data_IF_336543630083
#
_entry.id   IF_336543630083
#
_cell.length_a   1.000
_cell.length_b   1.000
_cell.length_c   1.000
_cell.angle_alpha   90.00
_cell.angle_beta   90.00
_cell.angle_gamma   90.00
#
_symmetry.space_group_name_H-M   'P 1'
#
loop_
_entity.id
_entity.type
_entity.pdbx_description
1 polymer ?
#
# COMPACT_ATOMS: atom_id res chain seq x y z
N UNK A 1 -44.58 -28.20 -54.72
CA UNK A 1 -44.23 -29.16 -53.25
C UNK A 1 -44.39 -28.19 -51.88
N UNK A 2 -45.35 -28.03 -51.26
CA UNK A 2 -46.39 -29.03 -50.38
C UNK A 2 -45.31 -29.88 -49.67
N UNK A 3 -45.56 -30.28 -48.40
CA UNK A 3 -46.09 -29.60 -46.88
C UNK A 3 -44.79 -29.61 -45.81
N UNK A 4 -45.45 -29.48 -44.34
CA UNK A 4 -45.50 -28.36 -43.38
C UNK A 4 -45.11 -28.16 -42.08
N UNK A 5 -45.71 -26.98 -41.59
CA UNK A 5 -45.54 -27.15 -40.06
C UNK A 5 -45.49 -28.37 -39.36
N UNK A 6 -44.66 -27.84 -37.68
CA UNK A 6 -44.65 -28.52 -36.64
C UNK A 6 -43.90 -27.04 -35.54
N UNK A 7 -45.17 -26.38 -35.41
CA UNK A 7 -45.19 -26.29 -34.15
C UNK A 7 -44.44 -26.44 -32.68
N UNK A 8 -45.03 -25.60 -31.82
CA UNK A 8 -44.34 -24.99 -30.67
C UNK A 8 -42.90 -25.14 -29.83
N UNK A 9 -42.58 -24.92 -28.76
CA UNK A 9 -42.69 -23.56 -27.94
C UNK A 9 -41.88 -23.45 -27.22
N UNK A 10 -42.11 -21.65 -26.52
CA UNK A 10 -41.42 -21.97 -24.90
C UNK A 10 -39.79 -22.40 -24.88
N UNK A 11 -39.11 -21.07 -24.20
CA UNK A 11 -38.80 -20.41 -22.93
C UNK A 11 -38.27 -19.47 -22.94
N UNK A 12 -38.25 -18.30 -22.50
CA UNK A 12 -37.83 -17.24 -22.01
C UNK A 12 -36.57 -17.32 -21.12
N UNK A 13 -35.03 -17.91 -21.61
CA UNK A 13 -34.26 -17.58 -20.65
C UNK A 13 -33.69 -16.36 -20.59
N UNK A 14 -34.09 -15.80 -19.44
CA UNK A 14 -33.36 -14.59 -18.96
C UNK A 14 -32.29 -14.85 -18.18
N UNK A 15 -31.04 -15.14 -18.30
CA UNK A 15 -29.84 -15.25 -17.60
C UNK A 15 -29.61 -14.17 -16.63
N UNK A 16 -30.25 -13.98 -15.89
CA UNK A 16 -29.81 -12.80 -14.58
C UNK A 16 -28.16 -13.57 -14.23
N UNK A 17 -27.37 -13.08 -14.78
CA UNK A 17 -25.90 -13.26 -14.18
C UNK A 17 -25.85 -12.37 -13.03
N UNK A 18 -25.48 -12.99 -11.67
CA UNK A 18 -25.48 -12.39 -10.52
C UNK A 18 -24.14 -12.76 -10.61
N UNK A 19 -23.22 -11.52 -11.34
CA UNK A 19 -21.78 -11.36 -11.09
C UNK A 19 -21.54 -11.08 -9.73
N UNK A 20 -21.59 -12.11 -8.76
CA UNK A 20 -20.94 -11.74 -7.18
C UNK A 20 -19.67 -11.11 -7.35
N UNK A 21 -19.69 -9.72 -7.57
CA UNK A 21 -18.47 -8.92 -7.17
C UNK A 21 -17.80 -9.21 -5.99
N UNK A 22 -16.30 -10.32 -5.82
CA UNK A 22 -15.78 -10.20 -4.19
C UNK A 22 -14.90 -9.22 -4.52
N UNK A 23 -16.04 -8.01 -3.60
CA UNK A 23 -15.10 -7.06 -2.78
C UNK A 23 -13.96 -7.44 -2.00
N UNK A 24 -13.08 -7.53 -2.50
CA UNK A 24 -11.81 -7.49 -1.63
C UNK A 24 -11.64 -6.90 -0.52
N UNK A 25 -12.39 -7.10 0.46
CA UNK A 25 -11.94 -6.29 1.32
C UNK A 25 -10.27 -6.40 1.89
N UNK A 26 -9.61 -4.58 1.47
CA UNK A 26 -8.59 -4.62 1.72
C UNK A 26 -8.56 -4.57 2.82
N UNK A 27 -7.08 -5.09 3.57
CA UNK A 27 -6.24 -5.05 5.09
C UNK A 27 -6.42 -3.89 5.25
N UNK A 28 -6.53 -3.00 4.46
CA UNK A 28 -6.74 -1.21 4.99
C UNK A 28 -8.08 -1.02 5.46
N UNK A 29 -9.04 -2.20 5.02
CA UNK A 29 -10.25 -1.43 5.64
C UNK A 29 -10.75 -2.23 6.61
N UNK A 30 -9.83 -2.82 7.63
CA UNK A 30 -10.16 -3.83 9.09
C UNK A 30 -9.94 -2.36 9.90
N UNK A 31 -11.44 -1.74 10.66
CA UNK A 31 -11.38 -1.03 11.25
C UNK A 31 -10.32 -1.02 12.60
N UNK A 32 -9.84 -1.98 12.79
CA UNK A 32 -8.90 -1.65 14.07
C UNK A 32 -7.39 -2.24 13.70
N UNK A 33 -6.90 -2.04 12.78
CA UNK A 33 -5.44 -1.56 12.15
C UNK A 33 -5.32 -0.07 11.49
N UNK A 34 -4.94 0.33 12.93
CA UNK A 34 -4.58 1.65 13.12
C UNK A 34 -3.20 2.75 11.74
N UNK A 35 -3.38 3.45 10.90
CA UNK A 35 -2.64 3.92 10.18
C UNK A 35 -1.73 5.01 10.90
N UNK A 36 -0.31 3.80 11.10
CA UNK A 36 1.04 4.46 12.02
C UNK A 36 0.99 5.94 12.02
N UNK A 37 1.00 6.84 12.93
CA UNK A 37 1.04 8.55 12.89
C UNK A 37 1.94 8.73 14.02
N UNK A 38 2.80 10.13 14.04
CA UNK A 38 3.15 10.13 14.77
C UNK A 38 2.66 9.78 16.04
N UNK A 39 2.22 10.34 16.58
CA UNK A 39 1.27 9.68 17.79
C UNK A 39 1.70 8.44 18.49
N UNK A 40 1.74 7.39 17.48
CA UNK A 40 2.18 6.09 17.57
C UNK A 40 3.33 5.93 17.64
N UNK A 41 4.45 6.98 16.59
CA UNK A 41 5.46 6.76 16.66
C UNK A 41 6.62 7.19 18.00
N UNK A 42 6.00 8.37 18.44
CA UNK A 42 6.16 9.29 19.06
C UNK A 42 6.47 8.40 20.86
N UNK A 43 5.54 7.76 20.98
CA UNK A 43 5.13 6.85 21.93
C UNK A 43 5.52 5.36 21.97
N UNK A 44 5.87 4.67 20.69
CA UNK A 44 6.76 3.36 20.94
C UNK A 44 7.66 3.33 21.21
N UNK A 45 8.22 2.13 21.81
CA UNK A 45 9.92 1.98 22.15
C UNK A 45 10.65 1.75 20.78
N UNK A 46 11.53 1.96 21.00
CA UNK A 46 12.46 1.66 20.19
C UNK A 46 12.31 0.46 19.17
N UNK A 47 12.44 -0.12 19.40
CA UNK A 47 12.29 -1.99 18.72
C UNK A 47 11.10 -1.86 18.33
N UNK A 48 9.92 -1.50 18.68
CA UNK A 48 8.83 -1.07 17.72
C UNK A 48 9.16 -0.76 16.55
N UNK A 49 9.70 0.60 16.86
CA UNK A 49 10.03 1.51 15.47
C UNK A 49 10.70 0.89 14.27
N UNK A 50 11.94 0.10 14.69
CA UNK A 50 12.50 -0.92 13.60
C UNK A 50 11.99 -1.76 13.17
N UNK A 51 11.08 -2.55 13.82
CA UNK A 51 10.14 -3.98 13.39
C UNK A 51 9.13 -3.15 12.29
N UNK A 52 8.83 -2.05 12.58
CA UNK A 52 7.78 -1.26 11.43
C UNK A 52 8.69 -0.65 10.78
N UNK A 53 9.86 -0.51 10.43
CA UNK A 53 10.61 -0.04 9.48
C UNK A 53 11.43 -1.46 8.44
N UNK A 54 11.44 -2.28 9.07
CA UNK A 54 11.97 -3.74 8.58
C UNK A 54 10.67 -4.17 7.81
N UNK A 55 9.24 -3.95 8.74
CA UNK A 55 8.41 -4.41 7.91
C UNK A 55 8.51 -3.86 6.53
N UNK A 56 8.33 -2.57 6.46
CA UNK A 56 8.40 -2.03 5.33
C UNK A 56 9.41 -1.97 4.23
N UNK A 57 10.60 -2.52 4.56
CA UNK A 57 11.83 -2.80 3.84
C UNK A 57 11.51 -4.01 3.18
N UNK A 58 10.65 -5.20 3.89
CA UNK A 58 10.44 -6.53 3.64
C UNK A 58 9.69 -6.36 2.76
N UNK A 59 8.57 -5.24 2.51
CA UNK A 59 7.25 -4.76 1.50
C UNK A 59 7.74 -4.14 0.47
N UNK A 60 9.13 -3.25 -0.19
CA UNK A 60 9.82 -3.16 -0.75
C UNK A 60 10.32 -3.63 -1.77
N UNK A 61 10.79 -5.26 -0.91
CA UNK A 61 11.56 -6.20 -1.71
C UNK A 61 10.74 -7.47 -2.30
N UNK A 62 9.53 -7.64 -1.98
CA UNK A 62 8.22 -8.09 -2.71
C UNK A 62 8.06 -7.04 -3.74
N UNK A 63 8.00 -5.69 -3.26
CA UNK A 63 7.49 -5.24 -4.79
C UNK A 63 8.45 -5.25 -5.88
N UNK A 64 9.54 -4.90 -5.66
CA UNK A 64 10.71 -4.77 -6.94
C UNK A 64 11.07 -6.12 -7.10
N UNK A 65 10.17 -7.37 -6.59
CA UNK A 65 10.60 -8.84 -7.08
C UNK A 65 9.17 -8.82 -8.38
N UNK A 66 7.83 -7.94 -7.84
CA UNK A 66 7.28 -8.36 -8.96
C UNK A 66 7.43 -7.11 -10.12
N UNK A 67 8.41 -6.50 -9.94
CA UNK A 67 8.78 -5.49 -11.01
C UNK A 67 9.52 -5.85 -12.20
N UNK A 68 10.26 -7.24 -11.51
CA UNK A 68 11.40 -7.26 -12.73
C UNK A 68 11.09 -7.70 -14.21
N UNK A 69 9.75 -8.35 -14.26
CA UNK A 69 9.79 -8.43 -15.51
C UNK A 69 8.95 -7.23 -16.53
N UNK A 70 8.38 -6.74 -15.69
CA UNK A 70 7.28 -5.75 -16.14
C UNK A 70 7.65 -4.42 -15.12
N UNK A 71 8.33 -3.68 -15.19
CA UNK A 71 8.71 -2.03 -14.44
C UNK A 71 7.90 -1.21 -14.99
N UNK A 72 7.45 -1.04 -13.68
CA UNK A 72 6.31 0.09 -13.75
C UNK A 72 6.70 1.61 -14.28
N UNK A 73 5.56 2.50 -14.19
CA UNK A 73 6.24 4.06 -14.25
C UNK A 73 6.36 4.19 -13.32
N UNK A 74 7.31 5.37 -13.14
CA UNK A 74 8.32 5.66 -12.00
C UNK A 74 7.25 6.88 -10.81
N UNK A 75 5.86 6.98 -11.33
CA UNK A 75 5.33 7.58 -10.22
C UNK A 75 3.99 6.30 -9.66
N UNK A 76 3.95 4.94 -10.12
CA UNK A 76 3.10 3.83 -10.21
C UNK A 76 3.66 3.23 -8.84
N UNK A 77 4.90 3.25 -8.04
CA UNK A 77 6.11 2.40 -7.32
C UNK A 77 6.34 3.45 -6.17
N UNK A 78 6.85 2.74 -5.27
CA UNK A 78 7.05 3.67 -4.26
C UNK A 78 8.86 2.69 -4.17
N UNK A 79 9.13 1.90 -4.86
CA UNK A 79 10.63 1.31 -4.76
C UNK A 79 11.37 2.74 -5.52
N UNK A 80 11.39 3.21 -6.83
CA UNK A 80 12.43 3.65 -6.94
C UNK A 80 12.59 4.97 -6.44
N UNK A 81 12.18 5.70 -5.23
CA UNK A 81 11.73 6.77 -4.82
C UNK A 81 12.64 6.48 -3.52
N UNK A 82 11.59 5.83 -2.81
CA UNK A 82 12.31 4.92 -1.88
C UNK A 82 14.03 4.39 -1.62
N UNK A 83 14.31 3.23 -3.00
CA UNK A 83 15.48 2.78 -2.65
C UNK A 83 16.24 3.96 -2.92
N UNK A 84 16.40 4.93 -3.58
CA UNK A 84 17.32 6.12 -4.37
C UNK A 84 17.44 7.09 -2.55
N UNK A 85 16.34 7.28 -2.16
CA UNK A 85 15.98 8.22 -1.48
C UNK A 85 16.71 7.86 0.47
N UNK A 86 17.27 6.37 0.48
CA UNK A 86 17.07 5.94 2.03
C UNK A 86 18.18 4.61 1.35
N UNK A 87 18.85 4.69 0.22
CA UNK A 87 20.22 4.06 0.22
C UNK A 87 21.23 3.94 0.93
N UNK A 88 21.63 5.31 1.52
CA UNK A 88 23.17 5.50 2.56
C UNK A 88 22.77 5.72 3.99
N UNK A 89 20.97 5.42 3.86
CA UNK A 89 20.84 5.08 5.24
C UNK A 89 20.35 3.48 5.87
N UNK A 90 20.69 3.39 7.10
CA UNK A 90 21.01 2.59 8.19
C UNK A 90 18.93 2.69 8.69
N UNK A 91 18.82 1.77 9.11
CA UNK A 91 17.14 1.37 9.94
C UNK A 91 17.93 2.45 10.75
N UNK A 92 18.82 2.25 11.55
CA UNK A 92 19.01 3.16 12.93
C UNK A 92 18.74 4.45 12.98
N UNK A 93 19.45 4.57 11.45
CA UNK A 93 19.54 6.26 10.65
C UNK A 93 17.85 6.77 10.50
N UNK A 94 17.52 6.16 9.50
CA UNK A 94 15.85 6.12 9.36
C UNK A 94 15.23 6.63 10.67
N UNK A 95 14.93 5.41 11.73
CA UNK A 95 14.38 5.81 13.09
C UNK A 95 14.60 7.28 13.41
N UNK A 96 16.10 7.51 13.83
CA UNK A 96 16.39 8.79 14.49
C UNK A 96 16.32 10.18 13.38
N UNK A 97 16.16 9.81 12.05
CA UNK A 97 15.41 11.29 11.34
C UNK A 97 14.38 11.61 11.43
N UNK A 98 13.38 10.20 11.45
CA UNK A 98 11.94 10.14 12.23
C UNK A 98 11.85 11.08 13.63
N UNK A 99 12.59 10.21 14.52
CA UNK A 99 12.38 10.85 15.91
C UNK A 99 12.80 12.22 15.91
N UNK A 100 13.72 13.14 15.47
CA UNK A 100 14.25 14.47 15.33
C UNK A 100 13.03 15.19 14.09
N UNK A 101 12.66 14.79 13.34
CA UNK A 101 11.21 15.31 12.69
C UNK A 101 9.95 15.52 13.72
N UNK A 102 9.59 14.29 13.93
CA UNK A 102 8.27 14.73 14.63
C UNK A 102 8.66 15.17 16.15
N UNK A 103 9.93 15.58 16.84
CA UNK A 103 10.51 16.12 17.69
C UNK A 103 10.20 17.81 17.16
N UNK A 104 10.44 18.27 16.27
CA UNK A 104 10.97 19.34 15.80
C UNK A 104 9.31 19.76 14.87
N UNK A 105 8.15 19.10 14.78
CA UNK A 105 7.08 18.97 14.02
C UNK A 105 5.66 18.60 15.14
N UNK A 106 6.16 19.10 16.62
CA UNK A 106 4.67 18.88 17.80
C UNK A 106 2.97 18.46 16.98
N UNK A 107 3.01 19.78 16.27
CA UNK A 107 1.62 20.47 15.81
C UNK A 107 1.52 19.13 14.58
N UNK A 108 2.12 17.86 14.18
CA UNK A 108 2.17 17.27 13.15
C UNK A 108 2.14 15.83 13.48
N UNK A 109 1.91 15.69 14.96
CA UNK A 109 1.62 14.10 15.36
C UNK A 109 0.49 13.01 14.62
N UNK A 110 -0.26 14.02 14.30
CA UNK A 110 -1.14 13.25 13.19
C UNK A 110 -0.84 12.56 11.68
N UNK A 111 0.30 13.17 11.36
CA UNK A 111 0.77 12.89 10.03
C UNK A 111 0.96 11.71 10.31
N UNK A 112 0.79 10.54 9.12
CA UNK A 112 1.18 8.97 9.09
C UNK A 112 2.76 8.97 9.11
N UNK A 113 3.37 8.15 9.55
CA UNK A 113 4.78 7.72 9.86
C UNK A 113 5.21 7.64 8.18
N UNK A 114 4.64 6.25 7.09
CA UNK A 114 5.02 6.01 6.14
C UNK A 114 4.67 7.84 5.00
N UNK A 115 4.19 8.52 5.31
CA UNK A 115 4.47 9.90 4.73
C UNK A 115 5.18 10.65 5.26
N UNK A 116 5.69 10.63 6.07
CA UNK A 116 6.70 11.42 6.98
C UNK A 116 8.01 10.83 6.08
N UNK A 117 8.42 9.27 6.04
CA UNK A 117 9.20 8.79 5.48
C UNK A 117 9.20 8.95 4.05
N UNK A 118 8.17 9.09 3.09
CA UNK A 118 8.46 9.64 1.46
C UNK A 118 8.72 10.61 1.53
N UNK A 119 7.69 11.78 2.09
CA UNK A 119 8.14 13.03 1.42
C UNK A 119 9.40 13.89 2.26
N UNK A 120 9.44 13.94 3.73
CA UNK A 120 10.53 14.83 4.26
C UNK A 120 12.13 13.29 4.25
N UNK A 121 11.85 12.43 3.90
CA UNK A 121 13.47 10.90 3.98
C UNK A 121 13.67 11.42 2.79
N UNK A 122 12.52 10.25 1.81
CA UNK A 122 12.70 9.74 0.60
C UNK A 122 13.42 10.39 -0.95
N UNK A 123 11.99 10.90 -0.73
CA UNK A 123 11.47 12.62 -1.48
C UNK A 123 13.18 13.47 -1.69
N UNK A 124 13.27 13.91 -1.08
CA UNK A 124 14.20 14.90 -0.82
C UNK A 124 15.61 14.22 -1.24
N UNK A 125 16.05 12.82 -1.17
CA UNK A 125 17.51 12.35 -1.25
C UNK A 125 17.37 11.72 -3.10
N UNK A 126 16.03 11.56 -3.16
CA UNK A 126 16.47 10.54 -4.73
C UNK A 126 16.83 11.50 -6.15
#
# INVERSE_FOLDING_TARGET
>A
MKHPLFIRACVLGAALSLSVGVQAQSIADDPDAPIATGEHWTSAQPNAKLAYLLGIVNMLEIEQALQVDAPPADDASLVPVMVRGLKDMTLNQIREALDGWYSDHPDQLSRPVMETIWFELAKPNS
#
